data_IF_961582901643
#
_entry.id   IF_961582901643
#
_cell.length_a   1.000
_cell.length_b   1.000
_cell.length_c   1.000
_cell.angle_alpha   90.00
_cell.angle_beta   90.00
_cell.angle_gamma   90.00
#
_symmetry.space_group_name_H-M   'P 1'
#
loop_
_entity.id
_entity.type
_entity.pdbx_description
1 polymer ?
#
# COMPACT_ATOMS: atom_id res chain seq x y z
N UNK A 1 52.29 30.49 23.16
CA UNK A 1 50.41 30.55 23.40
C UNK A 1 49.75 31.70 22.67
N UNK A 2 49.47 31.16 21.82
CA UNK A 2 48.44 32.03 21.25
C UNK A 2 47.72 31.31 20.21
N UNK A 3 46.35 31.05 20.81
CA UNK A 3 45.23 30.66 20.48
C UNK A 3 45.27 30.45 18.85
N UNK A 4 45.53 29.66 18.07
CA UNK A 4 45.04 29.08 16.92
C UNK A 4 43.87 28.05 16.81
N UNK A 5 42.70 29.15 17.11
CA UNK A 5 41.40 28.54 16.43
C UNK A 5 41.68 28.55 15.17
N UNK A 6 41.82 27.56 15.08
CA UNK A 6 41.42 27.23 13.18
C UNK A 6 40.35 27.99 12.92
N UNK A 7 39.58 29.11 12.72
CA UNK A 7 38.53 29.84 11.63
C UNK A 7 38.18 29.04 10.98
N UNK A 8 37.72 28.26 10.58
CA UNK A 8 37.15 26.86 9.17
C UNK A 8 36.26 28.12 8.79
N UNK A 9 37.45 28.40 6.96
CA UNK A 9 37.02 29.51 6.70
C UNK A 9 35.28 29.24 6.32
N UNK A 10 34.48 30.63 6.73
CA UNK A 10 32.67 30.36 6.94
C UNK A 10 32.37 30.04 4.93
N UNK A 11 33.38 30.67 4.45
CA UNK A 11 33.04 30.78 3.04
C UNK A 11 33.49 28.78 2.70
N UNK A 12 34.47 28.29 3.29
CA UNK A 12 34.23 25.97 3.23
C UNK A 12 32.98 25.62 3.74
N UNK A 13 32.64 25.66 4.84
CA UNK A 13 31.35 25.92 5.41
C UNK A 13 30.50 26.40 4.70
N UNK A 14 30.34 27.34 3.71
CA UNK A 14 28.77 27.45 2.88
C UNK A 14 29.12 26.94 1.53
N UNK A 15 30.09 26.50 0.85
CA UNK A 15 30.46 25.61 -0.02
C UNK A 15 29.82 24.22 0.63
N UNK A 16 30.13 23.87 1.62
CA UNK A 16 30.46 22.41 2.37
C UNK A 16 28.72 22.49 2.43
N UNK A 17 27.90 23.24 2.87
CA UNK A 17 26.59 23.15 2.82
C UNK A 17 25.47 23.72 1.71
N UNK A 18 25.69 23.87 0.84
CA UNK A 18 25.66 24.57 -0.66
C UNK A 18 25.56 22.89 -1.70
N UNK A 19 26.25 22.48 -1.15
CA UNK A 19 27.15 21.09 -1.86
C UNK A 19 26.03 20.00 -1.43
N UNK A 20 25.91 20.05 -0.03
CA UNK A 20 25.10 18.96 0.69
C UNK A 20 23.64 18.63 0.15
N UNK A 21 22.73 20.68 0.34
CA UNK A 21 21.77 21.00 -0.06
C UNK A 21 21.63 20.28 -1.48
N UNK A 22 22.47 20.66 -2.26
CA UNK A 22 22.30 20.51 -4.16
C UNK A 22 22.42 19.03 -3.92
N UNK A 23 23.22 17.56 -3.05
CA UNK A 23 23.18 16.39 -2.77
C UNK A 23 22.00 15.61 -2.85
N UNK A 24 21.06 16.10 -1.60
CA UNK A 24 20.13 15.89 -0.86
C UNK A 24 18.36 16.16 -1.91
N UNK A 25 18.65 17.54 -2.52
CA UNK A 25 17.93 17.85 -4.14
C UNK A 25 17.68 16.77 -5.48
N UNK A 26 19.09 16.47 -5.59
CA UNK A 26 19.58 15.74 -6.20
C UNK A 26 18.81 13.99 -6.16
N UNK A 27 19.17 14.00 -4.93
CA UNK A 27 18.72 12.44 -4.67
C UNK A 27 17.26 12.82 -4.42
N UNK A 28 16.31 13.38 -4.06
CA UNK A 28 15.39 13.80 -3.94
C UNK A 28 14.66 13.84 -5.31
N UNK A 29 14.82 14.47 -6.01
CA UNK A 29 14.69 14.22 -7.01
C UNK A 29 14.42 13.35 -8.29
N UNK A 30 15.52 12.04 -7.82
CA UNK A 30 15.75 11.09 -8.55
C UNK A 30 15.23 9.62 -8.31
N UNK A 31 14.80 10.21 -6.51
CA UNK A 31 14.11 9.11 -6.26
C UNK A 31 12.51 9.70 -6.54
N UNK A 32 12.27 10.74 -6.82
CA UNK A 32 10.72 11.33 -7.22
C UNK A 32 10.49 10.94 -8.86
N UNK A 33 10.76 10.94 -9.49
CA UNK A 33 10.89 10.82 -11.14
C UNK A 33 10.71 9.63 -11.11
N UNK A 34 11.65 7.90 -10.16
CA UNK A 34 11.70 6.83 -10.70
C UNK A 34 10.39 6.16 -9.90
N UNK A 35 10.51 6.65 -8.76
CA UNK A 35 8.95 6.36 -7.97
C UNK A 35 7.46 6.54 -9.04
N UNK A 36 7.20 7.62 -9.56
CA UNK A 36 6.53 7.67 -10.67
C UNK A 36 6.95 7.17 -12.17
N UNK A 37 7.44 7.04 -12.18
CA UNK A 37 8.12 5.86 -13.67
C UNK A 37 7.67 3.92 -13.40
N UNK A 38 7.40 3.79 -12.33
CA UNK A 38 7.43 2.40 -11.84
C UNK A 38 5.97 2.25 -11.65
N UNK A 39 4.84 3.90 -12.10
CA UNK A 39 3.17 3.59 -11.37
C UNK A 39 2.68 3.39 -13.33
N UNK A 40 3.43 3.48 -14.33
CA UNK A 40 2.94 3.39 -15.81
C UNK A 40 1.57 2.84 -15.90
N UNK A 41 0.87 3.37 -15.30
CA UNK A 41 -1.15 3.29 -16.02
C UNK A 41 -1.02 4.36 -16.81
N UNK A 42 -0.81 4.22 -18.36
CA UNK A 42 -1.32 4.88 -19.01
C UNK A 42 -1.45 6.03 -19.46
N UNK A 43 -1.81 7.18 -18.20
CA UNK A 43 -2.47 8.58 -18.99
C UNK A 43 -1.84 9.72 -17.81
N UNK A 44 -1.04 9.49 -17.48
CA UNK A 44 -0.59 10.88 -16.29
C UNK A 44 0.76 10.86 -16.48
N UNK A 45 1.48 11.74 -17.82
CA UNK A 45 2.34 12.64 -18.19
C UNK A 45 3.19 13.88 -17.16
N UNK A 46 1.67 14.56 -16.85
CA UNK A 46 1.84 15.34 -16.46
C UNK A 46 2.82 15.49 -14.96
N UNK A 47 2.19 14.62 -14.01
CA UNK A 47 3.40 14.64 -13.12
C UNK A 47 4.72 14.47 -13.09
N UNK A 48 5.12 13.56 -14.05
CA UNK A 48 6.89 13.23 -14.70
C UNK A 48 7.23 14.67 -15.08
N UNK A 49 6.40 15.32 -15.36
CA UNK A 49 6.79 16.59 -16.48
C UNK A 49 7.38 17.61 -14.80
N UNK A 50 6.21 17.95 -14.26
CA UNK A 50 6.15 18.63 -13.10
C UNK A 50 7.72 18.49 -12.24
N UNK A 51 7.48 17.26 -11.74
CA UNK A 51 8.91 16.74 -11.15
C UNK A 51 10.15 16.76 -11.50
N UNK A 52 10.66 16.73 -13.21
CA UNK A 52 11.32 16.94 -13.74
C UNK A 52 12.06 18.37 -13.81
N UNK A 53 10.63 19.11 -14.09
CA UNK A 53 11.09 20.56 -13.97
C UNK A 53 11.51 21.20 -12.41
N UNK A 54 10.82 20.88 -11.74
CA UNK A 54 11.25 21.51 -10.42
C UNK A 54 12.40 21.02 -9.74
N UNK A 55 12.79 19.07 -10.22
CA UNK A 55 13.93 19.02 -10.23
C UNK A 55 15.30 19.74 -11.03
N UNK A 56 15.31 20.32 -12.03
CA UNK A 56 15.63 21.00 -12.91
C UNK A 56 16.18 22.08 -12.71
N UNK A 57 14.92 22.74 -12.12
CA UNK A 57 14.95 24.12 -11.37
C UNK A 57 15.53 24.43 -10.50
N UNK A 58 16.28 23.47 -9.50
CA UNK A 58 16.74 23.43 -8.25
C UNK A 58 18.04 22.86 -8.77
N UNK A 59 18.34 22.25 -9.38
CA UNK A 59 19.76 21.50 -9.64
C UNK A 59 20.13 22.44 -10.82
N UNK A 60 19.99 23.22 -11.52
CA UNK A 60 20.62 24.09 -12.72
C UNK A 60 21.22 24.92 -11.54
N UNK A 61 20.43 25.87 -11.32
CA UNK A 61 20.79 27.07 -10.05
C UNK A 61 21.90 26.85 -9.08
N UNK A 62 21.94 25.51 -8.63
CA UNK A 62 23.29 25.09 -7.40
C UNK A 62 24.06 24.48 -8.65
N UNK A 63 24.43 23.97 -9.58
CA UNK A 63 25.37 23.61 -9.90
C UNK A 63 25.79 25.03 -11.20
N UNK A 64 25.15 26.07 -11.30
CA UNK A 64 25.87 27.35 -11.88
C UNK A 64 26.39 28.53 -10.55
N UNK A 65 25.88 28.17 -9.81
CA UNK A 65 26.52 29.70 -8.71
C UNK A 65 27.81 28.99 -8.51
N UNK A 66 27.98 28.24 -7.85
CA UNK A 66 29.83 27.73 -7.21
C UNK A 66 30.69 27.66 -8.91
N UNK A 67 30.12 27.09 -10.05
CA UNK A 67 30.65 26.76 -11.06
C UNK A 67 31.60 28.64 -11.50
N UNK A 68 30.57 29.28 -11.47
CA UNK A 68 31.12 30.34 -12.28
C UNK A 68 32.41 31.74 -10.90
N UNK A 69 32.41 30.67 -9.92
CA UNK A 69 33.05 31.57 -8.64
C UNK A 69 34.66 30.50 -8.97
N UNK A 70 34.59 29.20 -9.03
CA UNK A 70 35.80 28.52 -8.91
C UNK A 70 35.69 27.39 -9.96
N UNK A 71 36.64 27.13 -10.92
CA UNK A 71 36.79 25.83 -12.28
C UNK A 71 36.74 24.66 -11.34
N UNK A 72 37.39 24.58 -10.31
CA UNK A 72 37.66 23.18 -9.17
C UNK A 72 36.22 22.56 -8.59
N UNK A 73 35.92 23.56 -7.49
CA UNK A 73 34.56 23.90 -6.98
C UNK A 73 33.77 23.03 -7.73
N UNK A 74 33.26 23.63 -9.28
CA UNK A 74 32.03 22.99 -10.28
C UNK A 74 32.48 21.15 -10.53
N UNK A 75 34.40 20.99 -10.54
CA UNK A 75 33.91 19.28 -10.54
C UNK A 75 34.41 19.30 -9.26
N UNK A 76 34.07 19.10 -8.13
CA UNK A 76 33.97 18.69 -7.04
C UNK A 76 32.29 18.27 -6.65
N UNK A 77 31.68 19.04 -6.84
CA UNK A 77 29.90 19.66 -7.11
C UNK A 77 29.73 18.33 -8.31
N UNK A 78 29.72 18.45 -9.43
CA UNK A 78 29.82 17.14 -10.59
C UNK A 78 30.29 15.73 -10.01
N UNK A 79 31.19 15.62 -9.35
CA UNK A 79 31.75 14.34 -9.00
C UNK A 79 31.31 13.78 -8.03
N UNK A 80 30.26 14.69 -6.59
CA UNK A 80 29.33 14.68 -5.22
C UNK A 80 28.00 14.18 -6.04
N UNK A 81 27.34 15.59 -6.68
CA UNK A 81 26.24 15.00 -7.25
C UNK A 81 26.54 13.38 -8.37
N UNK A 82 27.16 13.05 -9.05
CA UNK A 82 27.21 12.06 -10.01
C UNK A 82 27.00 10.78 -8.71
N UNK A 83 28.04 10.33 -7.41
CA UNK A 83 27.96 9.63 -6.40
C UNK A 83 26.88 9.52 -6.35
N UNK A 84 26.05 10.75 -5.50
CA UNK A 84 25.11 10.36 -5.06
C UNK A 84 23.60 10.34 -5.95
N UNK A 85 23.94 10.59 -6.75
CA UNK A 85 23.23 9.90 -8.21
C UNK A 85 23.10 8.02 -7.80
N UNK A 86 24.76 8.18 -8.31
CA UNK A 86 24.79 6.63 -8.54
C UNK A 86 24.50 6.21 -6.92
N UNK A 87 24.44 6.34 -5.45
CA UNK A 87 24.33 6.16 -4.74
C UNK A 87 22.89 5.48 -4.15
N UNK A 88 22.21 6.81 -4.83
CA UNK A 88 20.74 6.86 -4.72
C UNK A 88 19.67 6.04 -5.37
N UNK A 89 20.65 5.56 -7.00
CA UNK A 89 19.72 4.90 -8.30
C UNK A 89 20.12 3.74 -7.44
N UNK A 90 21.40 3.13 -6.55
CA UNK A 90 21.27 1.83 -5.74
C UNK A 90 21.07 1.20 -4.60
N UNK A 91 20.38 2.49 -3.51
CA UNK A 91 19.64 2.13 -2.27
C UNK A 91 17.97 2.44 -2.83
N UNK A 92 17.63 2.50 -3.88
CA UNK A 92 16.28 2.79 -4.72
C UNK A 92 14.99 1.62 -4.47
N UNK A 93 15.77 0.29 -4.37
CA UNK A 93 14.87 -0.64 -4.71
C UNK A 93 14.05 -1.01 -3.12
N UNK A 94 15.10 -0.70 -1.73
CA UNK A 94 14.61 -0.94 -0.54
C UNK A 94 13.81 0.86 -0.52
N UNK A 95 13.88 1.71 -0.81
CA UNK A 95 12.77 2.60 -0.85
C UNK A 95 11.64 2.50 -1.72
N UNK A 96 11.72 1.96 -2.57
CA UNK A 96 10.17 1.23 -2.90
C UNK A 96 9.30 0.69 -1.81
N UNK A 97 10.47 -0.34 -1.77
CA UNK A 97 9.62 -1.00 -1.01
C UNK A 97 8.63 -0.92 -0.12
N UNK A 98 9.69 0.06 0.86
CA UNK A 98 8.96 1.06 1.79
C UNK A 98 7.57 1.99 1.19
N UNK A 99 7.44 2.22 0.35
CA UNK A 99 6.19 3.20 0.25
C UNK A 99 5.33 2.46 -0.12
N UNK A 100 5.55 0.72 -1.19
CA UNK A 100 4.61 -0.20 -1.65
C UNK A 100 4.10 -0.85 -0.14
N UNK A 101 4.87 -1.24 0.50
CA UNK A 101 4.36 -1.99 1.70
C UNK A 101 3.40 -0.73 2.81
N UNK A 102 3.75 0.51 2.70
CA UNK A 102 3.03 1.82 3.11
C UNK A 102 1.26 1.98 2.51
N UNK A 103 1.43 1.78 1.58
CA UNK A 103 0.45 1.84 0.34
C UNK A 103 -0.21 0.41 0.54
N UNK A 104 -0.13 -0.95 0.59
CA UNK A 104 -0.27 -2.01 1.02
C UNK A 104 -1.45 -1.92 2.38
N UNK A 105 -0.79 -1.45 3.41
CA UNK A 105 -1.54 -1.12 4.73
C UNK A 105 -2.34 -0.11 4.35
N UNK A 106 -2.46 0.62 3.75
CA UNK A 106 -3.74 1.60 3.54
C UNK A 106 -4.78 0.99 3.11
N UNK A 107 -4.73 0.08 2.51
CA UNK A 107 -5.93 -0.39 1.45
C UNK A 107 -6.32 -1.87 2.57
N UNK A 108 -5.51 -2.15 2.76
CA UNK A 108 -5.81 -3.64 4.06
C UNK A 108 -6.64 -3.58 5.07
N UNK A 109 -6.28 -2.43 5.68
CA UNK A 109 -7.23 -1.68 6.83
C UNK A 109 -8.68 -2.28 6.58
N UNK A 110 -9.40 -1.18 5.32
CA UNK A 110 -10.73 -0.99 5.41
C UNK A 110 -11.02 -2.54 4.05
N UNK A 111 -10.50 -3.23 3.91
CA UNK A 111 -10.40 -4.73 3.24
C UNK A 111 -10.66 -5.66 4.54
N UNK A 112 -10.31 -5.04 5.34
CA UNK A 112 -9.84 -6.05 6.73
C UNK A 112 -11.42 -6.18 7.20
N UNK A 113 -12.12 -4.61 7.18
CA UNK A 113 -13.13 -4.28 8.29
C UNK A 113 -14.49 -4.49 7.40
N UNK A 114 -14.21 -4.81 6.04
CA UNK A 114 -15.42 -4.86 5.39
C UNK A 114 -15.80 -6.46 5.38
N UNK A 115 -14.44 -7.12 5.34
CA UNK A 115 -14.75 -8.54 5.65
C UNK A 115 -15.20 -8.88 6.92
N UNK A 116 -14.73 -8.05 7.62
CA UNK A 116 -15.56 -8.32 9.13
C UNK A 116 -16.86 -8.46 9.48
N UNK A 117 -17.62 -7.35 8.57
CA UNK A 117 -18.92 -6.92 8.23
C UNK A 117 -19.68 -8.13 7.49
N UNK A 118 -18.95 -8.77 6.32
CA UNK A 118 -19.62 -9.30 5.42
C UNK A 118 -19.43 -10.95 6.41
N UNK A 119 -18.42 -11.04 7.06
CA UNK A 119 -18.45 -12.42 8.07
C UNK A 119 -19.72 -12.54 9.08
N UNK A 120 -19.96 -11.49 9.82
CA UNK A 120 -21.18 -11.39 10.73
C UNK A 120 -22.35 -11.10 10.07
N UNK A 121 -22.39 -10.90 9.03
CA UNK A 121 -23.63 -11.08 8.07
C UNK A 121 -24.17 -12.32 7.79
N UNK A 122 -23.20 -13.26 7.02
CA UNK A 122 -22.98 -14.00 6.77
C UNK A 122 -23.51 -15.23 8.01
N UNK A 123 -23.07 -15.04 8.82
CA UNK A 123 -22.88 -16.21 10.55
C UNK A 123 -24.24 -15.44 11.02
N UNK A 124 -25.18 -14.28 10.90
CA UNK A 124 -26.30 -13.98 11.34
C UNK A 124 -27.11 -14.93 10.09
N UNK A 125 -27.18 -14.98 9.25
CA UNK A 125 -28.23 -15.70 8.05
C UNK A 125 -27.62 -17.18 8.31
N UNK A 126 -26.71 -17.73 8.46
CA UNK A 126 -26.26 -19.06 8.70
C UNK A 126 -27.42 -19.04 10.02
N UNK A 127 -27.35 -18.63 11.18
CA UNK A 127 -27.64 -19.08 12.68
C UNK A 127 -29.40 -18.54 12.46
N UNK A 128 -29.95 -18.67 11.84
CA UNK A 128 -31.72 -18.20 11.25
C UNK A 128 -31.51 -19.76 10.61
N UNK A 129 -31.32 -20.48 10.24
CA UNK A 129 -31.22 -22.22 9.67
C UNK A 129 -31.41 -22.58 10.69
N UNK A 130 -30.03 -22.89 11.63
CA UNK A 130 -29.84 -23.41 12.84
C UNK A 130 -30.99 -23.20 13.96
N UNK A 131 -31.46 -22.05 14.23
CA UNK A 131 -31.73 -21.26 15.46
C UNK A 131 -33.45 -21.23 15.50
N UNK A 132 -34.14 -21.36 13.94
CA UNK A 132 -35.05 -21.49 13.81
C UNK A 132 -35.66 -22.41 13.48
N UNK A 133 -36.32 -22.93 14.35
CA UNK A 133 -37.60 -24.09 14.52
C UNK A 133 -38.01 -24.59 13.07
N UNK A 134 -38.86 -23.44 12.59
CA UNK A 134 -40.06 -23.41 11.17
C UNK A 134 -38.54 -23.60 10.02
N UNK A 135 -37.35 -22.80 10.36
CA UNK A 135 -36.46 -22.98 8.87
C UNK A 135 -35.53 -24.50 8.86
N UNK A 136 -35.52 -25.01 10.27
CA UNK A 136 -34.50 -25.97 10.09
C UNK A 136 -35.55 -27.37 9.95
N UNK A 137 -36.90 -27.23 10.28
CA UNK A 137 -37.93 -28.24 9.32
C UNK A 137 -38.09 -27.85 8.08
N UNK A 138 -37.92 -27.02 7.71
CA UNK A 138 -38.53 -26.55 5.72
C UNK A 138 -37.26 -26.87 5.40
N UNK A 139 -36.01 -26.48 5.82
CA UNK A 139 -34.24 -27.03 5.04
C UNK A 139 -33.25 -27.54 5.91
N UNK A 140 -34.15 -28.91 6.07
CA UNK A 140 -33.20 -29.85 7.25
C UNK A 140 -31.85 -30.19 6.26
N UNK A 141 -31.45 -29.81 4.66
CA UNK A 141 -30.59 -29.77 4.35
C UNK A 141 -29.10 -28.79 4.92
N UNK A 142 -29.93 -27.45 5.30
CA UNK A 142 -28.59 -27.06 5.79
C UNK A 142 -27.95 -26.96 7.57
N UNK A 143 -28.53 -28.25 8.20
CA UNK A 143 -27.89 -28.82 8.69
C UNK A 143 -26.96 -29.99 9.13
N UNK A 144 -27.44 -30.72 7.50
CA UNK A 144 -26.89 -31.91 7.71
C UNK A 144 -25.15 -31.84 6.95
N UNK A 145 -24.40 -32.47 7.89
CA UNK A 145 -22.88 -32.19 8.10
C UNK A 145 -22.57 -33.71 6.90
N UNK A 146 -22.86 -34.11 6.50
CA UNK A 146 -23.16 -34.93 5.39
C UNK A 146 -23.00 -34.80 3.55
N UNK A 147 -23.65 -33.71 3.80
CA UNK A 147 -23.84 -33.55 2.33
C UNK A 147 -22.72 -32.46 2.04
N UNK A 148 -22.11 -32.51 1.00
CA UNK A 148 -20.85 -31.94 0.57
C UNK A 148 -20.71 -30.25 0.71
N UNK A 149 -21.70 -29.86 0.10
CA UNK A 149 -22.01 -28.15 0.08
C UNK A 149 -22.06 -27.70 1.78
N UNK A 150 -22.82 -28.24 2.67
CA UNK A 150 -22.97 -28.18 3.89
C UNK A 150 -21.60 -28.44 5.01
N UNK A 151 -20.88 -29.43 4.54
CA UNK A 151 -19.42 -29.67 5.21
C UNK A 151 -18.74 -28.85 4.17
N UNK A 152 -18.50 -27.87 2.86
CA UNK A 152 -17.74 -26.98 2.56
C UNK A 152 -17.65 -25.70 3.07
N UNK A 153 -18.97 -25.27 3.24
CA UNK A 153 -19.41 -24.19 3.79
C UNK A 153 -18.51 -23.92 5.32
N UNK A 154 -19.59 -25.19 6.24
CA UNK A 154 -18.42 -25.32 7.66
C UNK A 154 -16.67 -25.18 7.94
N UNK A 155 -16.37 -25.89 6.53
CA UNK A 155 -15.40 -25.50 6.17
C UNK A 155 -14.36 -24.22 6.17
N UNK A 156 -14.99 -23.56 5.17
CA UNK A 156 -14.77 -22.28 4.92
C UNK A 156 -15.07 -21.16 5.91
N UNK A 157 -16.10 -21.71 6.66
CA UNK A 157 -16.08 -20.68 8.04
C UNK A 157 -15.17 -20.50 8.88
N UNK A 158 -14.58 -21.97 9.39
CA UNK A 158 -13.42 -22.23 10.46
C UNK A 158 -12.32 -21.63 9.41
N UNK A 159 -12.13 -21.50 8.50
CA UNK A 159 -11.06 -21.05 8.17
C UNK A 159 -10.69 -19.55 7.84
N UNK A 160 -12.05 -19.20 8.01
CA UNK A 160 -12.22 -17.43 7.95
C UNK A 160 -12.11 -17.54 9.29
N UNK A 161 -12.38 -17.56 10.18
CA UNK A 161 -12.35 -17.83 11.48
C UNK A 161 -10.85 -17.83 11.83
N UNK A 162 -10.16 -18.79 11.87
CA UNK A 162 -8.35 -19.40 11.90
C UNK A 162 -8.19 -17.76 10.69
N UNK A 163 -8.21 -17.39 9.77
CA UNK A 163 -7.68 -16.36 9.64
C UNK A 163 -7.89 -15.47 10.03
N UNK A 164 -8.90 -14.44 10.49
CA UNK A 164 -9.32 -13.33 11.44
C UNK A 164 -8.43 -13.78 12.78
N UNK A 165 -8.61 -14.44 13.45
CA UNK A 165 -7.61 -14.69 14.79
C UNK A 165 -6.34 -14.45 14.36
N UNK A 166 -5.34 -15.15 13.57
CA UNK A 166 -4.24 -15.11 13.02
C UNK A 166 -3.72 -13.69 12.32
N UNK A 167 -4.81 -12.45 11.92
CA UNK A 167 -5.00 -11.48 11.39
C UNK A 167 -4.19 -11.49 10.29
N UNK A 168 -4.36 -12.53 9.60
CA UNK A 168 -3.62 -13.18 8.39
C UNK A 168 -4.01 -11.93 6.92
N UNK A 169 -3.29 -11.24 5.98
CA UNK A 169 -4.26 -10.57 5.12
C UNK A 169 -4.89 -11.91 3.90
N UNK A 170 -4.83 -12.82 4.02
CA UNK A 170 -5.64 -13.62 3.43
C UNK A 170 -7.24 -14.28 3.86
N UNK A 171 -7.78 -13.07 5.16
CA UNK A 171 -8.93 -13.43 5.85
C UNK A 171 -10.18 -12.49 5.00
N UNK A 172 -9.72 -11.58 4.08
CA UNK A 172 -11.02 -11.17 2.80
C UNK A 172 -11.23 -11.88 2.11
N UNK A 173 -10.74 -12.60 1.09
CA UNK A 173 -10.69 -13.70 0.13
C UNK A 173 -11.45 -14.67 0.76
N UNK A 174 -10.63 -15.16 2.36
CA UNK A 174 -11.26 -16.27 2.46
C UNK A 174 -12.97 -15.95 2.82
N UNK A 175 -13.30 -15.01 3.77
CA UNK A 175 -14.37 -14.40 3.83
C UNK A 175 -15.55 -14.54 2.18
N UNK A 176 -15.37 -13.80 1.20
CA UNK A 176 -15.75 -13.89 -0.10
C UNK A 176 -15.94 -15.57 -0.19
N UNK A 177 -14.89 -16.43 0.03
CA UNK A 177 -15.35 -18.06 -0.21
C UNK A 177 -16.31 -18.39 0.87
N UNK A 178 -16.61 -18.09 2.24
CA UNK A 178 -17.49 -18.25 2.94
C UNK A 178 -18.53 -17.92 2.61
N UNK A 179 -18.80 -16.87 1.61
CA UNK A 179 -19.79 -16.10 1.40
C UNK A 179 -20.57 -16.88 -0.02
N UNK A 180 -19.90 -17.11 -0.85
CA UNK A 180 -19.83 -18.41 -1.92
C UNK A 180 -20.14 -19.77 -1.87
N UNK A 181 -20.22 -20.53 -0.35
CA UNK A 181 -20.35 -21.49 0.23
C UNK A 181 -21.47 -21.60 0.86
N UNK A 182 -21.86 -20.40 1.36
CA UNK A 182 -23.03 -20.64 2.11
C UNK A 182 -24.08 -20.62 0.77
N UNK A 183 -23.98 -19.65 0.01
CA UNK A 183 -25.04 -19.28 -1.10
C UNK A 183 -25.33 -20.72 -1.75
N UNK A 184 -24.10 -21.45 -1.86
CA UNK A 184 -24.44 -22.94 -3.19
C UNK A 184 -24.68 -23.72 -2.02
N UNK A 185 -24.68 -23.45 -0.60
CA UNK A 185 -25.65 -24.62 0.40
C UNK A 185 -27.06 -23.91 0.31
N UNK A 186 -27.19 -22.90 0.01
CA UNK A 186 -28.53 -22.27 0.02
C UNK A 186 -29.13 -23.11 -1.07
N UNK A 187 -28.69 -22.82 -2.26
CA UNK A 187 -29.06 -23.28 -3.70
C UNK A 187 -29.40 -25.08 -3.63
N UNK A 188 -28.33 -25.66 -2.81
CA UNK A 188 -28.59 -27.45 -2.83
C UNK A 188 -29.81 -27.59 -2.16
N UNK A 189 -29.94 -26.57 -0.39
CA UNK A 189 -31.26 -26.37 -0.04
C UNK A 189 -32.78 -26.11 -0.47
N UNK A 190 -32.80 -26.01 -1.64
CA UNK A 190 -33.78 -25.05 -2.20
C UNK A 190 -34.65 -24.05 -1.97
N UNK A 191 -33.42 -22.92 -0.54
CA UNK A 191 -33.66 -22.20 0.14
C UNK A 191 -33.58 -21.10 -0.90
N UNK A 192 -34.07 -20.02 -0.88
CA UNK A 192 -34.45 -18.39 -1.53
C UNK A 192 -33.19 -17.74 -1.19
N UNK A 193 -32.05 -17.89 -1.74
CA UNK A 193 -31.25 -17.07 -2.06
C UNK A 193 -31.79 -15.74 -1.25
N UNK A 194 -30.86 -15.32 -0.31
CA UNK A 194 -31.88 -13.98 0.04
C UNK A 194 -30.38 -12.77 -0.35
N UNK A 195 -30.75 -11.36 -0.58
CA UNK A 195 -29.97 -10.58 -1.70
C UNK A 195 -28.51 -10.51 -1.47
N UNK A 196 -27.82 -10.30 -2.21
CA UNK A 196 -26.39 -10.30 -1.66
C UNK A 196 -26.04 -9.39 -0.84
N UNK A 197 -25.46 -9.97 0.11
CA UNK A 197 -25.26 -9.10 1.70
C UNK A 197 -24.44 -7.67 1.09
N UNK A 198 -24.64 -6.51 0.75
CA UNK A 198 -24.31 -5.31 0.54
C UNK A 198 -23.14 -5.47 1.11
N UNK A 199 -22.35 -4.96 -0.16
CA UNK A 199 -20.88 -4.50 0.32
C UNK A 199 -20.56 -3.27 0.97
N UNK A 200 -19.27 -2.76 2.10
CA UNK A 200 -19.04 -1.80 2.57
C UNK A 200 -19.43 -0.53 1.88
N UNK A 201 -19.30 -0.21 0.65
CA UNK A 201 -19.93 0.82 -0.28
C UNK A 201 -20.90 0.97 -0.78
N UNK A 202 -22.11 0.96 -0.18
CA UNK A 202 -23.25 1.46 0.39
C UNK A 202 -23.81 2.27 1.25
N UNK A 203 -22.99 2.46 2.32
CA UNK A 203 -23.50 3.22 3.37
C UNK A 203 -22.80 4.92 3.60
N UNK A 204 -22.41 5.16 2.53
CA UNK A 204 -21.93 7.40 2.21
C UNK A 204 -22.35 7.50 1.48
N UNK A 205 -23.65 7.59 1.28
CA UNK A 205 -24.40 8.81 0.68
C UNK A 205 -25.53 9.40 1.36
N UNK A 206 -25.77 9.95 2.61
CA UNK A 206 -26.64 10.39 2.98
C UNK A 206 -25.88 11.93 3.83
#
# INVERSE_FOLDING_TARGET
MPAVTDAVPLWALQLVLWGAVLAAAVACTVLVVRHHAGTSDGDSSDPLFWDLFFGAAVIFPALVIPAVTSPLAGLVLTAVAGASGVAAYRNSPQVLGWFTSRRRQRDELPARQAAVVLHDAVLKRWQRYELDPALAIDFPAMGDVARPETAAFIRAMREAELLRTLGDPGYPPAVARLESALHHAELAAGAKPSAPIPGPSARVKG
#
